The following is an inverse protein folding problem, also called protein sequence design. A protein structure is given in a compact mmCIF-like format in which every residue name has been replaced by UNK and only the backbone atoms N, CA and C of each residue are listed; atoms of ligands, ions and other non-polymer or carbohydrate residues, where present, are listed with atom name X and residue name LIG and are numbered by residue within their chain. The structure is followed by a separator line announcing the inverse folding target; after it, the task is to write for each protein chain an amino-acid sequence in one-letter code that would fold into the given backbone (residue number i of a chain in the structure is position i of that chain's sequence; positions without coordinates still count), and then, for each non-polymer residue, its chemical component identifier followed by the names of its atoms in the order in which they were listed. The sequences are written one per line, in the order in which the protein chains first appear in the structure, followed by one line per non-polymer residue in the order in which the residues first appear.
data_IF_250273570201
#
_entry.id   IF_250273570201
#
_cell.length_a   1.000
_cell.length_b   1.000
_cell.length_c   1.000
_cell.angle_alpha   90.00
_cell.angle_beta   90.00
_cell.angle_gamma   90.00
#
_symmetry.space_group_name_H-M   'P 1'
#
loop_
_entity.id
_entity.type
_entity.pdbx_description
1 polymer ?
#
# COMPACT_ATOMS: atom_id res chain seq x y z
N UNK A 1 56.17 -17.86 -27.34
CA UNK A 1 54.77 -17.59 -26.50
C UNK A 1 53.57 -18.34 -26.38
N UNK A 2 53.31 -19.05 -27.22
CA UNK A 2 51.88 -19.95 -26.68
C UNK A 2 52.55 -21.32 -25.93
N UNK A 3 53.43 -21.79 -25.79
CA UNK A 3 53.63 -22.71 -24.81
C UNK A 3 53.52 -22.71 -23.58
N UNK A 4 54.01 -21.37 -22.83
CA UNK A 4 53.80 -21.16 -21.58
C UNK A 4 52.30 -20.85 -21.04
N UNK A 5 51.63 -20.09 -22.16
CA UNK A 5 49.98 -19.95 -22.02
C UNK A 5 49.06 -21.35 -22.34
N UNK A 6 49.58 -22.24 -22.75
CA UNK A 6 49.11 -23.50 -23.40
C UNK A 6 49.28 -24.64 -21.71
N UNK A 7 50.48 -24.18 -21.13
CA UNK A 7 50.57 -24.86 -20.12
C UNK A 7 49.74 -24.20 -18.33
N UNK A 8 49.51 -23.12 -18.82
CA UNK A 8 48.59 -22.58 -17.41
C UNK A 8 47.92 -22.59 -17.70
N UNK A 9 47.30 -22.57 -18.85
CA UNK A 9 45.35 -22.23 -18.95
C UNK A 9 45.46 -24.37 -18.47
N UNK A 10 46.39 -24.89 -18.64
CA UNK A 10 45.91 -26.60 -18.60
C UNK A 10 46.38 -26.93 -17.26
N UNK A 11 46.88 -26.11 -16.14
CA UNK A 11 46.85 -26.01 -15.02
C UNK A 11 45.81 -25.58 -14.04
N UNK A 12 45.44 -23.90 -14.34
CA UNK A 12 43.90 -23.62 -14.22
C UNK A 12 42.55 -24.42 -15.12
N UNK A 13 42.88 -25.00 -15.99
CA UNK A 13 41.65 -25.94 -16.06
C UNK A 13 40.56 -26.57 -15.49
N UNK A 14 40.54 -26.60 -14.70
CA UNK A 14 39.53 -26.48 -13.30
C UNK A 14 38.48 -25.71 -12.72
N UNK A 15 39.35 -24.53 -12.44
CA UNK A 15 39.19 -23.61 -12.38
C UNK A 15 38.20 -22.89 -13.70
N UNK A 16 38.80 -23.17 -14.71
CA UNK A 16 37.76 -22.66 -16.06
C UNK A 16 36.54 -23.14 -16.40
N UNK A 17 36.51 -24.37 -16.30
CA UNK A 17 35.50 -25.37 -16.06
C UNK A 17 34.48 -25.04 -14.98
N UNK A 18 34.97 -25.01 -13.83
CA UNK A 18 34.04 -25.34 -12.77
C UNK A 18 33.10 -23.96 -12.62
N UNK A 19 33.87 -23.09 -12.32
CA UNK A 19 33.23 -21.30 -12.33
C UNK A 19 32.58 -21.33 -13.42
N UNK A 20 32.34 -21.51 -14.89
CA UNK A 20 31.33 -20.81 -15.85
C UNK A 20 30.46 -22.24 -15.74
N UNK A 21 30.57 -23.24 -15.25
CA UNK A 21 29.39 -24.87 -14.54
C UNK A 21 28.56 -24.01 -13.87
N UNK A 22 29.27 -23.74 -12.60
CA UNK A 22 28.54 -23.37 -11.25
C UNK A 22 27.32 -22.06 -11.96
N UNK A 23 28.36 -20.83 -12.97
CA UNK A 23 27.65 -19.37 -12.88
C UNK A 23 26.22 -20.10 -13.94
N UNK A 24 26.55 -20.68 -14.42
CA UNK A 24 25.79 -21.50 -15.57
C UNK A 24 24.73 -21.93 -15.03
N UNK A 25 25.01 -23.05 -14.03
CA UNK A 25 23.40 -23.80 -12.73
C UNK A 25 22.98 -22.49 -12.29
N UNK A 26 23.77 -21.28 -11.31
CA UNK A 26 23.10 -20.55 -10.67
C UNK A 26 22.19 -19.23 -11.35
N UNK A 27 22.74 -19.27 -12.86
CA UNK A 27 21.70 -18.44 -13.62
C UNK A 27 20.54 -19.43 -14.63
N UNK A 28 20.86 -21.17 -14.35
CA UNK A 28 19.73 -21.62 -14.79
C UNK A 28 18.69 -21.46 -13.83
N UNK A 29 18.81 -21.45 -12.27
CA UNK A 29 18.50 -21.85 -10.88
C UNK A 29 17.44 -20.43 -10.96
N UNK A 30 18.19 -18.94 -11.22
CA UNK A 30 17.46 -18.14 -11.65
C UNK A 30 16.87 -17.53 -12.42
N UNK A 31 16.93 -18.13 -13.40
CA UNK A 31 15.81 -18.02 -14.73
C UNK A 31 14.73 -18.96 -14.77
N UNK A 32 14.13 -20.08 -13.87
CA UNK A 32 14.06 -21.04 -13.41
C UNK A 32 13.24 -20.41 -12.11
N UNK A 33 13.33 -19.84 -11.83
CA UNK A 33 12.09 -19.29 -10.49
C UNK A 33 12.73 -20.01 -8.78
N UNK A 34 13.77 -20.86 -8.96
CA UNK A 34 13.99 -21.70 -7.91
C UNK A 34 14.67 -21.16 -6.87
N UNK A 35 15.19 -20.02 -7.10
CA UNK A 35 16.40 -19.50 -6.46
C UNK A 35 14.60 -17.80 -6.02
N UNK A 36 13.82 -17.42 -6.09
CA UNK A 36 12.71 -16.58 -6.18
C UNK A 36 12.30 -16.51 -4.36
N UNK A 37 11.75 -17.96 -3.60
CA UNK A 37 11.46 -17.81 -2.62
C UNK A 37 12.60 -17.33 -1.43
N UNK A 38 14.26 -18.04 -1.69
CA UNK A 38 15.18 -17.62 -0.87
C UNK A 38 15.41 -16.29 -1.17
N UNK A 39 15.40 -15.33 -2.42
CA UNK A 39 15.62 -13.87 -2.66
C UNK A 39 14.38 -12.70 -2.14
N UNK A 40 13.42 -13.73 -1.87
CA UNK A 40 12.02 -12.63 -1.36
C UNK A 40 11.96 -13.04 0.10
N UNK A 41 12.57 -13.76 0.58
CA UNK A 41 13.13 -14.23 2.29
C UNK A 41 14.36 -13.33 2.40
N UNK A 42 15.00 -13.18 1.54
CA UNK A 42 16.21 -12.02 2.08
C UNK A 42 15.75 -10.71 1.90
N UNK A 43 15.05 -10.73 1.16
CA UNK A 43 14.32 -9.35 1.51
C UNK A 43 13.25 -8.80 2.39
N UNK A 44 12.81 -9.86 2.74
CA UNK A 44 11.91 -9.73 4.32
C UNK A 44 12.81 -9.55 5.51
N UNK A 45 13.87 -10.24 5.24
CA UNK A 45 15.22 -10.35 6.24
C UNK A 45 15.54 -8.74 6.42
N UNK A 46 16.12 -8.46 5.18
CA UNK A 46 16.30 -6.76 5.30
C UNK A 46 15.30 -5.92 5.77
N UNK A 47 14.16 -6.13 5.53
CA UNK A 47 12.95 -5.25 6.23
C UNK A 47 13.15 -5.30 8.09
N UNK A 48 13.69 -6.51 8.29
CA UNK A 48 13.78 -6.69 9.79
C UNK A 48 15.14 -6.04 10.46
N UNK A 49 16.67 -6.03 9.29
CA UNK A 49 17.44 -5.53 9.74
C UNK A 49 17.41 -4.29 9.50
N UNK A 50 16.99 -3.35 9.25
CA UNK A 50 16.99 -1.69 8.03
C UNK A 50 17.13 -1.23 9.73
N UNK A 51 17.77 0.15 9.94
CA UNK A 51 17.15 0.75 11.60
C UNK A 51 15.84 1.59 11.43
N UNK A 52 14.94 1.37 12.10
CA UNK A 52 13.50 2.00 12.42
C UNK A 52 13.63 3.23 11.62
N UNK A 53 12.31 3.70 10.77
CA UNK A 53 12.32 4.63 10.62
C UNK A 53 11.44 5.28 11.39
N UNK A 54 10.84 6.45 11.63
CA UNK A 54 10.33 7.56 12.31
C UNK A 54 9.19 6.82 12.03
N UNK A 55 8.03 7.03 13.09
CA UNK A 55 6.32 7.21 12.40
C UNK A 55 6.38 8.42 11.71
N UNK A 56 5.76 8.53 10.34
CA UNK A 56 4.89 9.46 9.44
C UNK A 56 3.98 10.55 10.62
N UNK A 57 4.39 11.71 10.78
CA UNK A 57 3.15 11.97 11.54
C UNK A 57 2.26 12.63 10.79
N UNK A 58 2.37 12.33 9.18
CA UNK A 58 1.12 13.22 8.50
C UNK A 58 0.61 12.61 8.42
N UNK A 59 0.50 11.09 8.48
CA UNK A 59 -0.58 10.10 8.55
C UNK A 59 -1.24 9.39 10.13
N UNK A 60 -2.37 9.73 10.66
CA UNK A 60 -3.04 9.07 11.17
C UNK A 60 -4.18 8.26 10.96
N UNK A 61 -3.94 6.98 11.72
CA UNK A 61 -5.05 6.00 11.76
C UNK A 61 -6.60 6.39 12.62
N UNK A 62 -7.61 6.20 12.37
CA UNK A 62 -8.83 6.50 13.53
C UNK A 62 -9.14 4.68 13.33
N UNK A 63 -9.24 4.02 14.14
CA UNK A 63 -8.92 2.46 14.23
C UNK A 63 -10.55 2.40 14.38
N UNK A 64 -11.36 1.24 14.24
CA UNK A 64 -12.42 0.57 14.12
C UNK A 64 -11.89 -0.65 15.10
N UNK A 65 -11.36 -0.79 16.36
CA UNK A 65 -11.55 -1.89 17.22
C UNK A 65 -12.23 -3.02 17.75
N UNK A 66 -12.38 -3.55 18.39
CA UNK A 66 -13.44 -4.77 18.74
C UNK A 66 -13.96 -3.99 19.85
N UNK A 67 -13.77 -2.86 20.78
CA UNK A 67 -14.27 -2.07 21.94
C UNK A 67 -15.14 -1.25 20.86
N UNK A 68 -14.96 -0.61 19.81
CA UNK A 68 -15.68 0.59 18.85
C UNK A 68 -16.80 -0.76 18.52
N UNK A 69 -16.68 -2.09 18.01
CA UNK A 69 -17.65 -2.95 17.68
C UNK A 69 -18.85 -3.00 18.63
N UNK A 70 -17.95 -3.46 19.55
CA UNK A 70 -19.00 -3.95 20.99
C UNK A 70 -19.76 -2.39 21.77
N UNK A 71 -19.02 -1.26 21.42
CA UNK A 71 -20.26 -0.11 21.80
C UNK A 71 -20.91 0.35 20.77
N UNK A 72 -20.60 0.00 19.30
CA UNK A 72 -21.75 -0.02 18.14
C UNK A 72 -22.60 -0.96 18.50
N UNK A 73 -22.71 -2.00 19.23
CA UNK A 73 -23.39 -2.76 18.95
C UNK A 73 -23.71 -3.59 17.79
N UNK A 74 -23.08 -3.47 16.15
CA UNK A 74 -23.21 -4.30 15.46
C UNK A 74 -22.12 -4.17 14.35
N UNK A 75 -22.13 -4.85 13.50
CA UNK A 75 -21.52 -4.66 12.24
C UNK A 75 -21.93 -4.82 11.14
N UNK A 76 -21.98 -3.72 9.82
CA UNK A 76 -21.09 -2.93 9.48
C UNK A 76 -21.93 -1.67 10.79
N UNK A 77 -21.04 -0.75 11.04
CA UNK A 77 -21.50 0.51 12.21
C UNK A 77 -23.04 1.25 11.36
N UNK A 78 -23.56 1.93 11.90
CA UNK A 78 -24.43 2.86 10.95
C UNK A 78 -24.20 4.24 10.47
N UNK A 79 -24.73 4.40 9.12
CA UNK A 79 -24.45 5.44 8.55
C UNK A 79 -24.57 6.86 9.39
N UNK A 80 -25.58 6.51 10.42
CA UNK A 80 -24.93 7.99 11.66
C UNK A 80 -24.13 7.80 12.16
N UNK A 81 -23.54 6.67 12.86
CA UNK A 81 -21.95 6.94 13.65
C UNK A 81 -21.51 7.22 12.33
N UNK A 82 -21.09 6.49 11.09
CA UNK A 82 -19.83 6.81 10.22
C UNK A 82 -20.02 8.32 9.66
N UNK A 83 -21.35 9.11 9.25
CA UNK A 83 -21.25 10.30 9.46
C UNK A 83 -20.98 11.24 10.50
N UNK A 84 -20.70 10.81 11.53
CA UNK A 84 -20.75 11.98 13.29
C UNK A 84 -19.37 11.61 12.88
N UNK A 85 -18.53 10.35 12.37
CA UNK A 85 -17.01 10.31 12.54
C UNK A 85 -16.04 11.13 11.65
N UNK A 86 -16.52 10.88 10.71
CA UNK A 86 -16.47 11.77 9.29
C UNK A 86 -16.45 13.79 9.62
N UNK A 87 -17.88 13.54 10.35
CA UNK A 87 -18.21 15.22 10.33
C UNK A 87 -17.05 15.33 10.95
N UNK A 88 -16.93 15.15 12.52
CA UNK A 88 -15.95 15.06 13.44
C UNK A 88 -14.32 15.66 13.11
N UNK A 89 -13.91 14.89 12.19
CA UNK A 89 -12.66 15.03 11.62
C UNK A 89 -12.80 15.93 10.47
N UNK A 90 -13.19 15.75 10.01
CA UNK A 90 -13.59 17.54 8.89
C UNK A 90 -13.49 18.56 9.43
N UNK A 91 -14.29 18.33 10.45
CA UNK A 91 -14.01 19.56 11.04
C UNK A 91 -12.72 20.56 11.53
N UNK A 92 -12.00 19.76 11.92
CA UNK A 92 -10.22 19.80 12.20
C UNK A 92 -9.73 19.81 11.07
N UNK A 93 -9.87 19.91 9.92
CA UNK A 93 -9.34 20.51 9.17
C UNK A 93 -8.02 19.40 8.38
N UNK A 94 -8.79 18.25 7.98
CA UNK A 94 -7.42 16.94 7.53
C UNK A 94 -7.18 17.43 5.78
N UNK A 95 -6.25 17.07 5.47
CA UNK A 95 -5.72 17.53 4.32
C UNK A 95 -6.81 16.55 2.87
N UNK A 96 -6.58 15.30 3.91
CA UNK A 96 -7.11 14.07 3.46
C UNK A 96 -7.61 13.07 4.01
N UNK A 97 -9.21 12.68 3.86
CA UNK A 97 -9.90 11.53 4.51
C UNK A 97 -10.36 10.18 3.77
N UNK A 98 -9.33 9.53 3.83
CA UNK A 98 -9.81 7.32 3.60
C UNK A 98 -10.30 7.18 4.10
N UNK A 99 -11.52 6.30 4.05
CA UNK A 99 -12.49 5.61 4.10
C UNK A 99 -12.25 4.86 3.92
N UNK A 100 -11.33 3.44 4.27
CA UNK A 100 -11.08 2.48 4.29
C UNK A 100 -12.32 1.68 4.56
N UNK A 101 -13.41 1.28 4.20
CA UNK A 101 -15.19 0.67 4.16
C UNK A 101 -15.87 0.58 3.56
N UNK A 102 -16.10 -0.48 3.02
CA UNK A 102 -17.34 -0.97 2.36
C UNK A 102 -18.48 0.35 2.68
N UNK A 103 -18.96 0.78 1.23
CA UNK A 103 -20.32 1.30 1.63
C UNK A 103 -21.15 1.27 0.42
N UNK A 104 -21.69 0.47 -0.15
CA UNK A 104 -22.21 0.17 -1.28
C UNK A 104 -23.51 -0.02 -0.86
N UNK A 105 -23.89 -0.78 0.18
CA UNK A 105 -25.67 -0.49 0.66
C UNK A 105 -25.88 0.46 1.56
N UNK A 106 -27.05 1.29 2.15
CA UNK A 106 -27.55 2.18 2.94
C UNK A 106 -27.50 0.91 4.62
N UNK A 107 -26.48 1.88 5.48
CA UNK A 107 -26.81 1.29 6.99
C UNK A 107 -27.51 1.69 7.78
N UNK A 108 -29.10 1.67 7.93
CA UNK A 108 -29.73 2.42 8.76
C UNK A 108 -29.54 2.28 10.17
N UNK A 109 -29.49 3.51 11.37
CA UNK A 109 -30.20 4.72 10.65
C UNK A 109 -28.76 5.43 10.11
N UNK A 110 -29.44 6.56 9.37
CA UNK A 110 -28.59 8.01 9.08
C UNK A 110 -28.25 8.56 7.96
N UNK A 111 -28.79 7.10 6.87
CA UNK A 111 -28.17 7.05 5.41
C UNK A 111 -27.89 8.58 4.24
N UNK A 112 -29.11 8.85 5.27
CA UNK A 112 -29.22 10.95 4.40
C UNK A 112 -28.17 11.45 4.98
N UNK A 113 -28.12 11.55 6.37
CA UNK A 113 -26.90 12.26 6.83
C UNK A 113 -25.68 11.82 6.28
N UNK A 114 -24.71 10.79 6.14
CA UNK A 114 -23.83 10.03 5.47
C UNK A 114 -23.79 10.89 3.87
N UNK A 115 -25.11 10.59 3.52
CA UNK A 115 -24.73 11.53 1.58
C UNK A 115 -24.23 12.62 1.96
N UNK A 116 -25.32 13.23 2.72
CA UNK A 116 -24.42 14.75 3.07
C UNK A 116 -23.08 15.05 3.20
N UNK A 117 -22.79 14.35 4.40
CA UNK A 117 -21.52 14.30 4.16
C UNK A 117 -20.31 14.09 3.54
N UNK A 118 -20.72 12.86 2.49
CA UNK A 118 -20.17 12.55 0.98
C UNK A 118 -20.41 13.88 0.11
N UNK A 119 -21.34 14.73 0.01
CA UNK A 119 -21.74 16.10 -1.07
C UNK A 119 -20.81 16.27 -0.94
N UNK A 120 -20.45 17.12 0.69
CA UNK A 120 -19.40 18.17 1.20
C UNK A 120 -18.72 17.88 2.06
N UNK A 121 -17.52 17.42 1.55
CA UNK A 121 -16.66 16.62 2.33
C UNK A 121 -15.65 16.03 0.98
N UNK A 122 -14.93 17.41 0.47
CA UNK A 122 -14.05 17.65 -1.28
C UNK A 122 -13.09 16.64 -1.23
N UNK A 123 -12.54 16.38 0.19
CA UNK A 123 -11.39 15.71 -0.07
C UNK A 123 -11.49 14.21 0.55
N UNK A 124 -12.61 13.60 0.78
CA UNK A 124 -13.43 12.52 1.48
C UNK A 124 -13.19 11.36 0.06
N UNK A 125 -12.13 10.53 0.18
CA UNK A 125 -11.84 8.94 -1.01
C UNK A 125 -12.86 7.72 0.33
N UNK A 126 -13.53 7.14 -0.86
CA UNK A 126 -13.71 6.19 -0.54
C UNK A 126 -13.20 4.83 -1.49
N UNK A 127 -13.95 3.58 -1.08
CA UNK A 127 -12.96 2.56 -1.69
C UNK A 127 -13.78 1.76 -2.38
N UNK A 128 -13.16 1.25 -3.57
CA UNK A 128 -14.40 0.06 -4.19
C UNK A 128 -13.56 -1.31 -4.38
N UNK A 129 -13.40 -2.34 -4.68
CA UNK A 129 -12.89 -3.71 -4.72
C UNK A 129 -13.33 -4.35 -5.89
N UNK A 130 -12.25 -4.45 -6.69
CA UNK A 130 -12.52 -4.42 -8.32
C UNK A 130 -11.52 -6.12 -8.63
N UNK A 131 -12.88 -7.06 -9.62
CA UNK A 131 -12.51 -8.31 -9.52
C UNK A 131 -12.98 -8.35 -10.98
N UNK A 132 -11.38 -8.31 -12.23
CA UNK A 132 -11.54 -8.42 -13.21
C UNK A 132 -12.16 -9.72 -13.82
N UNK A 133 -11.95 -11.04 -12.94
CA UNK A 133 -12.17 -11.98 -13.62
C UNK A 133 -13.65 -12.45 -13.29
N UNK A 134 -14.11 -12.39 -11.97
CA UNK A 134 -14.90 -12.41 -11.22
C UNK A 134 -15.61 -11.03 -10.98
N UNK A 135 -16.78 -10.40 -11.86
CA UNK A 135 -17.46 -8.91 -11.66
C UNK A 135 -18.62 -9.14 -10.61
N UNK A 136 -18.99 -10.71 -10.13
CA UNK A 136 -20.01 -10.95 -9.10
C UNK A 136 -18.81 -10.63 -7.50
N UNK A 137 -17.65 -10.82 -7.41
CA UNK A 137 -16.82 -10.33 -6.23
C UNK A 137 -16.71 -8.92 -5.96
N UNK A 138 -16.74 -8.35 -7.12
CA UNK A 138 -16.33 -6.67 -6.94
C UNK A 138 -17.87 -5.84 -6.03
N UNK A 139 -16.81 -5.31 -5.25
CA UNK A 139 -17.93 -4.54 -4.23
C UNK A 139 -18.01 -3.04 -4.82
N UNK A 140 -19.17 -2.45 -5.02
CA UNK A 140 -19.04 -0.86 -6.14
C UNK A 140 -18.73 0.50 -4.85
N UNK A 141 -18.48 1.71 -5.20
CA UNK A 141 -18.59 2.21 -3.68
C UNK A 141 -19.29 3.17 -4.08
N UNK A 142 -19.67 4.11 -3.28
CA UNK A 142 -20.93 5.03 -2.93
C UNK A 142 -20.97 5.50 -4.19
N UNK A 143 -22.00 6.27 -4.75
CA UNK A 143 -22.28 6.52 -6.61
C UNK A 143 -21.79 8.11 -6.40
N UNK A 144 -22.55 8.81 -5.11
CA UNK A 144 -21.45 10.27 -4.73
C UNK A 144 -20.18 10.37 -5.04
N UNK A 145 -19.66 10.08 -4.46
CA UNK A 145 -18.22 10.12 -4.43
C UNK A 145 -17.37 9.50 -5.63
N UNK A 146 -17.81 8.35 -6.07
CA UNK A 146 -17.57 7.45 -7.46
C UNK A 146 -17.85 8.53 -8.81
N UNK A 147 -18.97 9.46 -8.59
CA UNK A 147 -19.46 10.83 -10.06
C UNK A 147 -18.03 11.99 -9.55
N UNK A 148 -17.59 12.01 -8.81
CA UNK A 148 -16.69 13.19 -8.04
C UNK A 148 -15.28 12.80 -8.18
N UNK A 149 -15.01 11.39 -8.80
CA UNK A 149 -13.62 10.73 -8.83
C UNK A 149 -12.73 10.66 -7.37
N UNK A 150 -13.71 10.44 -6.40
CA UNK A 150 -13.23 10.56 -5.09
C UNK A 150 -13.42 8.98 -4.91
N UNK A 151 -12.99 7.76 -5.57
CA UNK A 151 -13.23 6.59 -5.02
C UNK A 151 -11.25 6.24 -5.59
N UNK A 152 -10.95 5.21 -5.04
CA UNK A 152 -9.48 4.37 -5.36
C UNK A 152 -10.05 3.05 -5.10
N UNK A 153 -9.32 1.79 -6.01
CA UNK A 153 -9.29 0.98 -5.57
C UNK A 153 -8.41 -0.22 -4.37
N UNK A 154 -9.10 -0.62 -3.57
CA UNK A 154 -8.56 -1.44 -2.44
C UNK A 154 -8.13 -2.54 -2.68
N UNK A 155 -7.87 -3.11 -4.04
CA UNK A 155 -7.14 -3.82 -4.60
C UNK A 155 -5.67 -3.93 -3.78
N UNK A 156 -4.97 -5.02 -3.21
CA UNK A 156 -3.64 -5.43 -3.12
C UNK A 156 -3.13 -6.67 -3.91
N UNK A 157 -1.65 -6.75 -4.14
CA UNK A 157 -1.31 -8.12 -4.71
C UNK A 157 -0.42 -9.00 -3.97
N UNK A 158 -1.10 -10.03 -3.34
CA UNK A 158 -0.71 -11.04 -2.50
C UNK A 158 0.40 -11.68 -3.38
N UNK A 159 1.90 -11.98 -2.94
CA UNK A 159 2.57 -12.55 -3.37
C UNK A 159 2.25 -14.16 -3.83
N UNK A 160 2.84 -15.44 -3.81
CA UNK A 160 2.66 -16.86 -4.04
C UNK A 160 2.46 -17.25 -2.73
N UNK A 161 3.44 -16.78 -1.33
CA UNK A 161 3.43 -16.63 -0.61
C UNK A 161 2.54 -16.37 0.62
N UNK A 162 1.97 -15.36 0.16
CA UNK A 162 0.97 -14.72 1.01
C UNK A 162 1.52 -13.56 1.55
N UNK A 163 2.80 -12.79 1.14
CA UNK A 163 2.93 -11.73 1.72
C UNK A 163 2.96 -10.95 0.63
N UNK A 164 2.30 -9.26 1.30
CA UNK A 164 2.22 -8.32 0.32
C UNK A 164 3.90 -7.30 0.53
N UNK A 165 4.28 -8.25 -0.96
CA UNK A 165 5.76 -6.69 -0.87
C UNK A 165 5.41 -5.87 -2.32
N UNK A 166 4.37 -6.07 -2.80
CA UNK A 166 4.05 -4.88 -3.81
C UNK A 166 3.03 -4.34 -3.35
N UNK A 167 2.90 -2.90 -4.42
CA UNK A 167 1.87 -1.44 -4.28
C UNK A 167 1.44 -1.16 -5.29
N UNK A 168 0.16 -1.42 -5.60
CA UNK A 168 -0.75 -1.44 -6.60
C UNK A 168 -1.15 0.12 -7.23
N UNK A 169 0.04 1.03 -7.73
CA UNK A 169 -1.19 2.37 -7.88
C UNK A 169 -1.94 2.44 -8.93
N UNK A 170 -2.44 1.70 -9.75
CA UNK A 170 -3.10 1.96 -10.22
C UNK A 170 -3.97 0.42 -11.25
N UNK A 171 -5.14 0.44 -11.34
CA UNK A 171 -5.32 -1.13 -11.97
C UNK A 171 -5.85 -0.27 -13.21
N UNK A 172 -5.23 -1.20 -14.49
CA UNK A 172 -6.27 -1.00 -15.53
C UNK A 172 -7.33 -1.61 -15.65
N UNK A 173 -8.67 -1.03 -16.25
CA UNK A 173 -9.95 -1.80 -16.14
C UNK A 173 -10.82 -1.01 -16.88
N UNK A 174 -11.53 -1.69 -18.40
CA UNK A 174 -11.46 -1.45 -19.53
C UNK A 174 -10.70 -0.35 -20.35
N UNK A 175 -9.37 -0.56 -20.23
CA UNK A 175 -8.28 0.93 -21.11
C UNK A 175 -8.55 1.83 -20.38
N UNK A 176 -9.17 2.09 -18.98
CA UNK A 176 -8.84 2.77 -18.23
C UNK A 176 -7.77 2.57 -16.76
N UNK A 177 -7.13 4.16 -16.01
CA UNK A 177 -6.34 3.43 -15.13
C UNK A 177 -7.48 4.29 -14.09
N UNK A 178 -7.56 2.77 -13.62
CA UNK A 178 -8.27 3.12 -12.09
C UNK A 178 -7.39 3.07 -10.39
N UNK A 179 -7.17 4.45 -10.41
CA UNK A 179 -5.65 4.65 -8.97
C UNK A 179 -6.21 4.00 -7.71
N UNK A 180 -5.44 3.64 -7.22
CA UNK A 180 -5.69 2.66 -6.00
C UNK A 180 -6.18 4.10 -4.84
N UNK A 181 -7.06 3.37 -3.83
CA UNK A 181 -6.79 3.46 -2.69
C UNK A 181 -5.94 4.96 -1.91
N UNK A 182 -4.42 4.05 -1.97
CA UNK A 182 -3.51 4.87 -1.57
C UNK A 182 -3.21 6.21 -2.40
N UNK A 183 -2.84 5.86 -3.54
CA UNK A 183 -2.79 6.58 -4.73
C UNK A 183 -3.04 7.96 -4.62
N UNK A 184 -4.83 7.77 -4.78
CA UNK A 184 -5.72 8.61 -4.98
C UNK A 184 -5.28 9.27 -3.76
N UNK A 185 -5.21 9.34 -2.15
CA UNK A 185 -4.96 10.17 -0.97
C UNK A 185 -3.95 10.37 -0.78
N UNK A 186 -3.05 9.76 -1.64
CA UNK A 186 -1.35 10.31 -1.42
C UNK A 186 -1.34 11.80 -2.72
N UNK A 187 -2.32 11.61 -3.56
CA UNK A 187 -2.90 12.57 -4.79
C UNK A 187 -3.17 13.77 -4.39
N UNK A 188 -4.36 13.66 -3.72
CA UNK A 188 -4.81 14.72 -3.24
C UNK A 188 -4.13 15.04 -2.05
N UNK A 189 -3.49 14.65 -1.31
CA UNK A 189 -2.25 15.98 -0.24
C UNK A 189 -1.19 16.34 -0.82
N UNK A 190 -0.54 15.76 -1.75
CA UNK A 190 0.71 16.50 -2.63
C UNK A 190 0.12 17.61 -3.70
N UNK A 191 -1.46 17.51 -4.03
CA UNK A 191 -1.92 18.55 -4.61
C UNK A 191 -2.20 19.89 -4.10
N UNK A 192 -2.50 19.48 -2.32
CA UNK A 192 -2.74 20.20 -1.48
C UNK A 192 -1.74 21.56 -1.08
N UNK A 193 -0.26 20.49 -1.25
CA UNK A 193 0.90 21.35 -1.32
C UNK A 193 1.48 21.81 -2.58
N UNK A 194 0.47 21.72 -3.88
CA UNK A 194 0.96 22.23 -5.47
C UNK A 194 1.77 21.66 -5.75
N UNK A 195 2.61 19.80 -5.18
CA UNK A 195 3.49 18.99 -5.65
C UNK A 195 2.12 18.33 -6.79
N UNK A 196 2.51 18.46 -8.23
CA UNK A 196 1.60 17.64 -9.66
C UNK A 196 3.02 16.91 -9.74
N UNK A 197 2.62 15.49 -10.45
CA UNK A 197 3.03 14.36 -11.33
C UNK A 197 3.38 15.13 -12.91
N UNK A 198 5.25 15.15 -13.10
CA UNK A 198 4.98 15.48 -14.66
C UNK A 198 5.76 14.47 -15.28
N UNK A 199 5.14 13.71 -16.45
CA UNK A 199 5.28 13.08 -17.16
C UNK A 199 6.45 12.67 -17.85
N UNK A 200 6.98 11.57 -17.93
CA UNK A 200 8.68 11.82 -19.08
C UNK A 200 8.38 11.66 -20.35
N UNK A 201 9.26 12.18 -21.31
CA UNK A 201 8.89 12.35 -22.87
C UNK A 201 9.27 10.71 -23.15
N UNK A 202 9.99 10.13 -22.22
CA UNK A 202 10.82 8.89 -23.33
C UNK A 202 9.98 7.71 -22.83
N UNK A 203 9.38 7.76 -21.70
CA UNK A 203 8.77 5.86 -21.40
C UNK A 203 6.90 7.01 -20.50
N UNK A 204 6.22 6.76 -21.26
CA UNK A 204 4.52 7.17 -20.89
C UNK A 204 4.30 6.66 -19.80
N UNK A 205 5.31 5.05 -18.81
CA UNK A 205 5.06 4.69 -18.09
C UNK A 205 6.02 5.10 -16.51
N UNK A 206 6.49 5.91 -16.89
CA UNK A 206 7.58 6.67 -16.51
C UNK A 206 7.34 8.00 -16.06
N UNK A 207 7.41 8.47 -14.83
CA UNK A 207 6.89 9.91 -14.15
C UNK A 207 7.62 10.47 -13.15
N UNK A 208 7.55 11.65 -13.09
CA UNK A 208 8.41 12.34 -11.79
C UNK A 208 7.17 12.62 -11.27
N UNK A 209 7.23 12.69 -9.60
CA UNK A 209 6.86 13.55 -8.90
C UNK A 209 7.81 14.44 -7.66
N UNK A 210 7.62 15.47 -7.20
CA UNK A 210 8.49 15.89 -6.91
C UNK A 210 9.92 15.41 -6.49
N UNK A 211 10.25 14.97 -5.48
CA UNK A 211 11.45 14.72 -5.98
C UNK A 211 11.77 12.85 -5.98
N UNK A 212 10.95 12.51 -6.21
CA UNK A 212 10.48 10.88 -6.59
C UNK A 212 10.31 10.31 -8.29
N UNK A 213 11.46 9.28 -8.91
CA UNK A 213 11.08 8.76 -9.99
C UNK A 213 10.09 7.81 -9.68
N UNK A 214 8.95 6.87 -10.11
CA UNK A 214 8.20 5.95 -10.54
C UNK A 214 8.23 5.14 -11.67
N UNK A 215 8.60 4.25 -11.32
CA UNK A 215 8.87 3.38 -12.44
C UNK A 215 8.12 1.50 -12.21
N UNK A 216 7.52 1.35 -13.00
CA UNK A 216 6.78 0.05 -12.78
C UNK A 216 7.49 -0.99 -12.48
N UNK A 217 7.27 -1.97 -11.55
CA UNK A 217 7.85 -3.74 -11.86
C UNK A 217 7.90 -4.27 -13.14
N UNK A 218 8.56 -4.56 -13.24
CA UNK A 218 9.15 -5.06 -14.94
C UNK A 218 8.60 -6.94 -14.19
N UNK A 219 8.56 -8.09 -15.02
CA UNK A 219 8.09 -9.09 -14.46
C UNK A 219 9.64 -10.17 -14.17
N UNK A 220 10.89 -9.76 -13.78
CA UNK A 220 12.14 -10.25 -13.64
C UNK A 220 12.62 -9.51 -12.42
N UNK A 221 12.22 -8.29 -12.06
CA UNK A 221 12.63 -7.47 -11.22
C UNK A 221 12.64 -8.04 -9.38
N UNK A 222 14.11 -7.76 -9.61
CA UNK A 222 14.96 -8.24 -8.33
C UNK A 222 14.58 -9.86 -7.92
N UNK A 223 13.84 -10.28 -6.97
CA UNK A 223 14.09 -11.73 -6.60
C UNK A 223 12.67 -12.43 -7.35
N UNK A 224 11.80 -11.75 -8.46
CA UNK A 224 10.77 -12.14 -9.50
C UNK A 224 11.47 -12.72 -10.55
N UNK A 225 10.64 -14.18 -10.86
CA UNK A 225 10.28 -14.47 -11.89
C UNK A 225 9.27 -14.75 -12.66
N UNK A 226 9.25 -13.99 -13.76
CA UNK A 226 7.77 -13.89 -14.49
C UNK A 226 6.44 -13.63 -13.88
N UNK A 227 6.09 -12.79 -13.13
CA UNK A 227 5.06 -11.91 -12.22
C UNK A 227 4.07 -11.66 -13.02
N UNK A 228 3.05 -11.45 -13.24
CA UNK A 228 2.09 -10.39 -13.99
C UNK A 228 2.15 -9.18 -13.29
N UNK A 229 2.68 -8.10 -14.05
CA UNK A 229 3.00 -6.81 -12.91
C UNK A 229 1.44 -5.91 -13.91
N UNK A 230 0.18 -6.60 -14.14
CA UNK A 230 -0.92 -5.55 -14.49
C UNK A 230 -1.24 -4.69 -13.33
N UNK A 231 -1.73 -3.96 -14.01
CA UNK A 231 -1.86 -2.26 -13.64
C UNK A 231 -0.28 -2.07 -13.41
N UNK A 232 -0.33 -0.78 -12.91
CA UNK A 232 1.00 0.15 -12.32
C UNK A 232 1.53 -0.50 -11.10
N UNK A 233 2.57 -1.37 -10.57
CA UNK A 233 2.72 -1.88 -9.62
C UNK A 233 4.50 -1.32 -8.79
N UNK A 234 4.34 -1.19 -7.91
CA UNK A 234 5.84 -1.07 -7.13
C UNK A 234 6.40 -1.50 -6.33
N UNK A 235 7.51 -1.75 -5.97
CA UNK A 235 8.35 -2.16 -4.43
C UNK A 235 7.03 -1.57 -3.35
N UNK A 236 7.08 -2.17 -2.89
CA UNK A 236 6.34 -1.71 -1.15
C UNK A 236 7.72 -1.82 -0.11
N UNK A 237 8.19 -0.55 -0.24
CA UNK A 237 8.90 0.04 1.09
C UNK A 237 7.89 0.63 2.46
N UNK A 238 7.96 -0.64 2.72
CA UNK A 238 7.39 -0.71 4.30
C UNK A 238 8.29 0.53 5.09
N UNK A 239 7.45 1.58 5.95
CA UNK A 239 7.97 2.08 6.70
C UNK A 239 8.50 1.65 8.07
N UNK A 240 7.40 0.70 8.88
CA UNK A 240 8.00 -0.12 10.20
C UNK A 240 6.79 -1.61 10.19
N UNK A 241 6.97 -2.34 11.26
CA UNK A 241 6.07 -3.16 11.61
C UNK A 241 4.53 -2.98 11.57
N UNK A 242 3.52 -4.37 12.19
CA UNK A 242 2.42 -3.52 12.59
C UNK A 242 2.25 -2.34 13.81
N UNK A 243 1.43 -1.25 13.72
CA UNK A 243 1.41 -0.56 15.06
C UNK A 243 2.37 0.66 14.78
N UNK A 244 2.94 0.86 13.62
CA UNK A 244 3.99 1.91 13.55
C UNK A 244 2.94 3.26 13.04
N UNK A 245 2.05 3.37 12.69
CA UNK A 245 1.40 4.73 12.34
C UNK A 245 0.63 5.12 14.20
N UNK A 246 0.58 6.37 14.14
CA UNK A 246 -0.28 7.13 15.27
C UNK A 246 -2.05 6.95 14.93
N UNK A 247 -1.73 6.18 16.18
CA UNK A 247 -3.56 5.51 16.28
C UNK A 247 -4.55 5.73 16.92
N UNK A 248 -5.52 6.51 16.71
CA UNK A 248 -6.70 6.95 17.90
C UNK A 248 -8.21 5.81 17.54
N UNK A 249 -8.51 5.86 18.57
CA UNK A 249 -10.07 4.85 17.80
C UNK A 249 -10.94 6.07 17.48
N UNK A 250 -12.44 5.17 16.62
CA UNK A 250 -13.79 5.98 16.33
C UNK A 250 -14.01 6.22 17.56
N UNK A 251 -14.39 5.54 18.91
CA UNK A 251 -14.38 6.16 20.65
C UNK A 251 -13.77 7.51 20.78
N UNK A 252 -12.83 7.28 20.39
CA UNK A 252 -11.57 8.21 21.14
C UNK A 252 -12.42 9.98 20.01
N UNK A 253 -12.51 9.68 18.87
CA UNK A 253 -13.01 10.78 17.70
C UNK A 253 -14.81 11.00 18.13
N UNK A 254 -15.01 10.57 18.85
CA UNK A 254 -16.81 10.62 18.47
C UNK A 254 -16.90 11.27 20.00
N UNK A 255 -15.86 11.21 21.19
CA UNK A 255 -16.01 11.46 22.58
C UNK A 255 -14.94 12.90 22.37
N UNK A 256 -14.27 13.11 21.03
CA UNK A 256 -13.72 14.63 21.20
C UNK A 256 -12.51 14.09 22.02
N UNK A 257 -12.10 13.17 22.57
CA UNK A 257 -10.53 12.33 22.99
C UNK A 257 -9.69 12.22 22.09
N UNK A 258 -9.03 13.26 21.67
CA UNK A 258 -7.95 13.34 20.62
C UNK A 258 -7.23 15.00 20.37
N UNK A 259 -6.03 14.73 20.62
CA UNK A 259 -5.05 16.32 20.41
C UNK A 259 -5.80 16.96 19.43
N UNK A 260 -6.06 18.27 19.67
CA UNK A 260 -6.31 19.10 18.78
C UNK A 260 -5.68 19.70 17.36
N UNK A 261 -4.56 18.58 17.50
CA UNK A 261 -3.49 19.29 16.62
C UNK A 261 -3.63 18.06 15.45
N UNK A 262 -3.99 16.92 16.18
CA UNK A 262 -3.18 15.46 15.01
C UNK A 262 -4.00 15.65 13.77
N UNK A 263 -5.22 16.16 13.70
CA UNK A 263 -5.95 15.86 12.76
C UNK A 263 -5.76 17.13 11.49
N UNK A 264 -5.33 18.17 11.93
CA UNK A 264 -5.00 19.23 10.98
C UNK A 264 -4.08 19.31 10.04
N UNK A 265 -3.96 19.28 8.59
CA UNK A 265 -3.45 19.09 7.73
C UNK A 265 -2.58 18.17 7.91
N UNK A 266 -3.08 16.61 8.32
CA UNK A 266 -2.67 15.34 8.14
C UNK A 266 -3.83 14.19 6.81
N UNK A 267 -3.18 13.45 6.38
CA UNK A 267 -3.60 12.51 6.37
C UNK A 267 -4.68 11.71 7.03
N UNK A 268 -6.56 11.34 7.07
CA UNK A 268 -6.77 10.43 8.26
C UNK A 268 -7.32 9.28 7.42
N UNK A 269 -6.80 8.23 7.96
CA UNK A 269 -6.89 6.71 7.71
C UNK A 269 -8.46 6.17 7.99
N UNK A 270 -9.60 5.82 8.02
CA UNK A 270 -10.83 5.25 8.64
C UNK A 270 -10.76 3.72 8.86
N UNK A 271 -10.59 2.97 9.19
CA UNK A 271 -10.54 1.71 8.49
C UNK A 271 -10.71 0.17 9.65
N UNK A 272 -10.61 -0.67 9.69
CA UNK A 272 -11.43 -1.73 10.55
C UNK A 272 -9.94 -2.34 11.35
N UNK A 273 -9.68 -2.32 12.72
CA UNK A 273 -8.31 -2.89 13.36
C UNK A 273 -8.61 -3.91 14.13
N UNK A 274 -10.28 -4.02 14.24
CA UNK A 274 -10.66 -5.42 15.24
C UNK A 274 -10.60 -6.77 14.31
N UNK A 275 -10.12 -7.29 15.19
CA UNK A 275 -9.73 -9.02 15.13
C UNK A 275 -10.72 -9.28 14.18
N UNK A 276 -12.00 -9.64 14.19
CA UNK A 276 -13.24 -10.31 14.07
C UNK A 276 -13.27 -9.79 12.81
N UNK A 277 -12.87 -8.60 12.00
CA UNK A 277 -13.05 -8.38 11.17
C UNK A 277 -12.34 -8.67 9.74
N UNK A 278 -11.07 -9.77 10.54
CA UNK A 278 -10.11 -10.39 9.54
C UNK A 278 -9.80 -10.08 8.14
N UNK A 279 -9.56 -8.46 8.19
CA UNK A 279 -8.93 -7.49 7.73
C UNK A 279 -7.40 -7.33 8.04
N UNK A 280 -6.27 -8.74 7.62
CA UNK A 280 -5.39 -8.60 8.21
C UNK A 280 -4.62 -9.60 7.40
N UNK A 281 -3.35 -8.57 6.89
CA UNK A 281 -2.04 -9.46 5.85
C UNK A 281 -0.83 -9.34 6.53
N UNK A 282 -0.10 -10.58 6.15
CA UNK A 282 1.15 -10.92 5.91
C UNK A 282 2.10 -9.68 5.44
N UNK A 283 3.09 -9.45 5.91
CA UNK A 283 4.23 -8.33 5.35
C UNK A 283 5.59 -8.58 5.74
N UNK A 284 6.37 -8.55 5.16
CA UNK A 284 8.10 -8.40 5.38
C UNK A 284 8.02 -9.02 6.51
N UNK A 285 7.56 -8.20 7.77
CA UNK A 285 7.60 -8.39 9.26
C UNK A 285 7.29 -9.32 10.04
N UNK A 286 6.43 -9.93 9.75
CA UNK A 286 5.39 -11.22 9.84
C UNK A 286 6.03 -12.27 9.73
N UNK A 287 7.46 -12.56 9.36
CA UNK A 287 8.08 -13.71 9.29
C UNK A 287 9.05 -13.43 10.58
N UNK A 288 9.41 -12.48 11.14
CA UNK A 288 9.90 -12.63 12.82
C UNK A 288 9.48 -13.33 13.48
N UNK A 289 10.02 -14.51 13.85
CA UNK A 289 9.75 -15.51 15.01
C UNK A 289 9.24 -14.84 16.38
N UNK A 290 9.63 -13.82 16.47
CA UNK A 290 9.31 -13.34 17.98
C UNK A 290 7.91 -11.94 17.51
N UNK A 291 7.17 -12.12 16.68
CA UNK A 291 6.23 -11.28 16.46
C UNK A 291 5.59 -11.64 15.50
N UNK A 292 4.74 -12.59 15.45
CA UNK A 292 3.98 -13.19 13.84
C UNK A 292 2.63 -12.19 14.41
N UNK A 293 2.61 -10.84 14.17
CA UNK A 293 2.03 -10.06 13.51
C UNK A 293 1.64 -9.60 12.57
N UNK A 294 -0.32 -10.11 12.24
CA UNK A 294 -0.14 -9.59 11.01
C UNK A 294 -0.61 -8.45 10.82
N UNK A 295 -0.64 -7.43 9.91
CA UNK A 295 -1.10 -6.18 9.38
C UNK A 295 -2.47 -5.62 9.33
N UNK A 296 -3.36 -5.08 10.03
CA UNK A 296 -4.38 -4.47 9.70
C UNK A 296 -4.06 -3.99 8.27
N UNK A 297 -5.33 -4.18 7.23
CA UNK A 297 -5.25 -3.83 6.07
C UNK A 297 -5.20 -1.84 5.84
N UNK A 298 -6.18 -1.31 7.13
CA UNK A 298 -6.15 0.15 6.77
C UNK A 298 -4.65 0.55 7.24
N UNK A 299 -3.73 0.11 7.96
CA UNK A 299 -2.53 0.49 8.36
C UNK A 299 -1.38 -0.37 6.77
N UNK A 300 -1.45 -1.27 5.91
CA UNK A 300 -0.83 -1.41 4.83
C UNK A 300 -1.39 -0.29 3.59
N UNK A 301 -2.47 0.40 3.84
CA UNK A 301 -2.78 1.41 2.73
C UNK A 301 -1.75 2.53 3.61
N UNK A 302 -2.02 2.78 4.73
CA UNK A 302 -0.86 3.96 5.51
C UNK A 302 0.23 3.71 5.17
N UNK A 303 1.47 2.45 4.75
CA UNK A 303 2.42 2.30 4.36
C UNK A 303 2.31 2.53 3.20
N UNK A 304 1.26 2.50 2.23
CA UNK A 304 1.46 2.76 0.88
C UNK A 304 1.51 4.10 0.29
N UNK A 305 0.74 5.15 1.53
CA UNK A 305 0.37 6.35 1.30
C UNK A 305 1.63 6.90 1.44
N UNK A 306 2.27 6.70 3.19
CA UNK A 306 3.45 7.39 3.76
C UNK A 306 4.42 6.75 2.42
N UNK A 307 4.77 5.65 1.82
CA UNK A 307 5.65 5.43 0.73
C UNK A 307 5.67 6.74 0.01
N UNK A 308 4.74 6.93 -0.68
CA UNK A 308 4.32 8.23 -1.70
C UNK A 308 4.31 9.24 -1.75
N UNK A 309 4.06 9.76 -0.55
CA UNK A 309 4.19 11.21 0.35
C UNK A 309 5.80 11.40 0.30
N UNK A 310 6.10 10.67 1.43
CA UNK A 310 7.84 10.33 1.22
C UNK A 310 9.19 10.35 0.57
N UNK A 311 8.42 9.71 -0.64
CA UNK A 311 8.98 9.48 -1.50
C UNK A 311 9.22 11.29 -2.37
N UNK A 312 8.01 11.97 -2.52
CA UNK A 312 7.79 13.09 -3.69
C UNK A 312 8.65 14.26 -2.31
N UNK A 313 7.98 14.20 -1.35
CA UNK A 313 8.56 15.33 -0.42
C UNK A 313 9.66 15.56 -0.30
N UNK A 314 9.88 14.35 0.65
CA UNK A 314 11.51 14.02 1.46
C UNK A 314 12.38 13.09 1.11
N UNK A 315 12.33 13.02 -0.86
CA UNK A 315 12.89 12.27 -1.34
C UNK A 315 13.39 11.01 -0.44
N UNK A 316 12.45 9.78 0.11
CA UNK A 316 12.59 8.83 0.83
C UNK A 316 12.60 7.81 -0.60
N UNK A 317 13.69 6.64 -0.71
CA UNK A 317 14.16 6.17 -1.88
C UNK A 317 12.85 5.28 -1.81
N UNK A 318 12.57 4.87 -3.07
CA UNK A 318 11.60 3.93 -3.70
C UNK A 318 12.70 3.02 -3.77
N UNK A 319 12.23 1.31 -3.39
CA UNK A 319 13.36 0.17 -3.88
C UNK A 319 13.07 0.18 -5.56
N UNK A 320 14.20 0.02 -5.47
CA UNK A 320 14.58 -0.21 -7.14
C UNK A 320 15.06 -1.65 -7.29
N UNK A 321 15.83 -2.18 -8.56
CA UNK A 321 16.20 -3.54 -8.94
C UNK A 321 17.24 -3.04 -10.12
#
# INVERSE_FOLDING_TARGET
MWQPLKQQLWEWRGVLITTPVVAGIAIAFRLLGWLQPYELAALDQYFCWRPKEPTDERIVIVAMTEADLKRAGRWPITDRMLAQVLEKINAQNPAAIGLDLYRDFPVEPGHADLLRVFETTPNLVAIEYIDQQNPNNAVPPPRILSERGLVGANNVVNDTDGILRRSLLSLKVNDRLQPSFSMLLAGIYLESKNLFPEPLQQDPRIFQWGKAMFRPLASNDGGYVGIDHGGYQIFLNYRGPAGTFRMVTMTDVLEDNIPDHLINDSIVLIGATAVSLNDFFYTPYSNDTTIRESTAGVEVQANMVSQIISAVEDGRPLLKT
#
